data_IF_895253592424
#
_entry.id   IF_895253592424
#
_cell.length_a   1.000
_cell.length_b   1.000
_cell.length_c   1.000
_cell.angle_alpha   90.00
_cell.angle_beta   90.00
_cell.angle_gamma   90.00
#
_symmetry.space_group_name_H-M   'P 1'
#
loop_
_entity.id
_entity.type
_entity.pdbx_description
1 polymer ?
#
# COMPACT_ATOMS: atom_id res chain seq x y z
N UNK A 1 20.96 16.98 -10.08
CA UNK A 1 19.43 15.71 -9.60
C UNK A 1 18.29 16.45 -9.68
N UNK A 2 17.47 16.00 -10.24
CA UNK A 2 16.10 16.24 -9.49
C UNK A 2 15.35 15.07 -8.78
N UNK A 3 14.70 15.96 -7.45
CA UNK A 3 14.16 14.55 -6.81
C UNK A 3 12.55 14.78 -7.14
N UNK A 4 11.79 13.81 -6.56
CA UNK A 4 10.82 13.85 -6.48
C UNK A 4 9.96 13.22 -5.12
N UNK A 5 8.54 14.12 -5.18
CA UNK A 5 7.86 13.28 -3.82
C UNK A 5 7.28 12.26 -4.74
N UNK A 6 6.71 11.00 -3.88
CA UNK A 6 5.65 9.83 -4.23
C UNK A 6 5.15 9.90 -2.66
N UNK A 7 3.37 9.79 -3.00
CA UNK A 7 3.01 9.16 -1.76
C UNK A 7 3.31 7.24 -2.11
N UNK A 8 4.12 6.76 -1.02
CA UNK A 8 4.07 5.54 -1.40
C UNK A 8 3.29 4.30 0.20
N UNK A 9 2.57 5.33 0.98
CA UNK A 9 1.38 4.38 2.06
C UNK A 9 0.76 5.21 2.05
N UNK A 10 -0.42 4.88 2.37
CA UNK A 10 -1.63 5.19 3.09
C UNK A 10 -2.03 4.06 4.20
N UNK A 11 -2.90 4.59 5.01
CA UNK A 11 -3.48 4.10 6.76
C UNK A 11 -4.89 4.58 6.26
N UNK A 12 -5.48 2.98 6.61
CA UNK A 12 -6.53 3.27 6.62
C UNK A 12 -7.40 2.63 7.90
N UNK A 13 -7.82 3.30 9.15
CA UNK A 13 -8.22 3.09 10.23
C UNK A 13 -9.45 3.40 10.76
N UNK A 14 -10.35 3.02 11.68
CA UNK A 14 -11.29 4.23 12.42
C UNK A 14 -10.44 5.23 12.90
N UNK A 15 -11.77 6.43 12.65
CA UNK A 15 -11.37 7.53 13.11
C UNK A 15 -11.03 7.90 14.53
N UNK A 16 -11.53 7.19 15.30
CA UNK A 16 -10.97 7.29 16.98
C UNK A 16 -9.68 6.74 17.39
N UNK A 17 -9.35 5.70 16.47
CA UNK A 17 -7.88 5.11 16.46
C UNK A 17 -6.84 6.30 16.65
N UNK A 18 -5.44 5.33 16.69
CA UNK A 18 -4.19 5.20 16.75
C UNK A 18 -3.33 4.62 15.64
N UNK A 19 -2.54 5.35 14.55
CA UNK A 19 -2.36 4.90 13.45
C UNK A 19 -1.23 3.59 13.78
N UNK A 20 -0.89 3.65 15.43
CA UNK A 20 -0.43 1.93 15.74
C UNK A 20 -1.28 0.76 15.96
N UNK A 21 -2.70 1.42 16.11
CA UNK A 21 -3.11 0.38 16.50
C UNK A 21 -3.29 -1.16 15.02
N UNK A 22 -3.48 -2.01 15.84
CA UNK A 22 -3.51 -3.41 14.85
C UNK A 22 -4.56 -3.72 14.03
N UNK A 23 -5.76 -2.58 14.41
CA UNK A 23 -6.93 -2.32 13.58
C UNK A 23 -6.42 -1.62 12.03
N UNK A 24 -5.29 -1.14 12.06
CA UNK A 24 -4.78 -0.06 10.87
C UNK A 24 -4.48 -1.09 9.69
N UNK A 25 -4.90 -1.08 8.62
CA UNK A 25 -4.56 -1.52 7.14
C UNK A 25 -3.82 -0.83 6.76
N UNK A 26 -2.40 -1.41 6.34
CA UNK A 26 -1.49 -0.04 5.45
C UNK A 26 -1.77 -0.44 4.18
N UNK A 27 -1.77 0.21 3.38
CA UNK A 27 -1.73 0.29 1.39
C UNK A 27 -0.60 0.60 1.00
N UNK A 28 0.25 -0.19 0.72
CA UNK A 28 2.18 0.19 0.43
C UNK A 28 1.75 -0.09 -1.23
N UNK A 29 3.15 0.86 -1.73
CA UNK A 29 3.75 0.50 -2.87
C UNK A 29 5.05 -0.09 -2.65
N UNK A 30 5.28 -1.29 -2.95
CA UNK A 30 6.59 -2.03 -2.81
C UNK A 30 7.04 -2.27 -4.40
N UNK A 31 8.29 -2.33 -4.62
CA UNK A 31 9.21 -2.64 -5.80
C UNK A 31 10.06 -3.35 -5.57
N UNK A 32 9.87 -4.83 -5.90
CA UNK A 32 10.94 -5.71 -5.65
C UNK A 32 11.80 -6.50 -6.91
N UNK A 33 11.87 -5.35 -7.29
CA UNK A 33 12.96 -5.02 -8.71
C UNK A 33 12.06 -5.21 -10.27
N UNK A 34 10.76 -5.59 -10.24
CA UNK A 34 9.92 -6.40 -11.48
C UNK A 34 8.59 -5.35 -11.64
N UNK A 35 9.20 -3.81 -10.94
CA UNK A 35 7.73 -2.78 -11.01
C UNK A 35 6.92 -2.78 -9.77
N UNK A 36 6.39 -1.83 -9.60
CA UNK A 36 5.55 -1.74 -8.40
C UNK A 36 4.18 -2.33 -8.63
N UNK A 37 3.91 -2.81 -6.97
CA UNK A 37 2.55 -3.12 -6.98
C UNK A 37 1.83 -2.54 -5.13
N UNK A 38 0.76 -2.54 -5.50
CA UNK A 38 0.17 -2.57 -4.17
C UNK A 38 -0.08 -3.77 -3.18
N UNK A 39 0.99 -3.19 -1.82
CA UNK A 39 0.63 -4.53 -0.89
C UNK A 39 -0.54 -3.76 -0.01
N UNK A 40 -1.39 -4.65 0.59
CA UNK A 40 -1.86 -4.54 1.86
C UNK A 40 -2.01 -5.64 2.95
N UNK A 41 -1.66 -4.79 4.00
CA UNK A 41 -0.89 -5.78 5.43
C UNK A 41 -2.05 -4.85 6.80
N UNK A 42 -2.03 -6.02 7.61
CA UNK A 42 -2.39 -5.09 9.09
C UNK A 42 -0.89 -6.06 10.22
N UNK A 43 -0.75 -5.12 10.70
CA UNK A 43 0.31 -5.80 12.21
C UNK A 43 -0.95 -6.33 13.14
N UNK A 44 0.18 -7.22 14.17
CA UNK A 44 -0.85 -7.68 15.19
C UNK A 44 -1.04 -9.34 14.76
N UNK A 45 -1.39 -9.82 14.04
CA UNK A 45 -1.75 -11.04 13.59
C UNK A 45 -0.81 -11.92 12.60
N UNK A 46 -1.06 -12.78 13.55
CA UNK A 46 0.29 -14.28 13.61
C UNK A 46 -0.31 -15.35 12.39
N UNK A 47 -1.66 -15.04 11.93
CA UNK A 47 -1.96 -16.43 10.92
C UNK A 47 -1.15 -15.67 9.46
N UNK A 48 0.15 -15.77 9.37
CA UNK A 48 0.70 -15.43 8.31
C UNK A 48 -0.05 -15.53 6.94
N UNK A 49 0.50 -14.41 6.02
CA UNK A 49 -0.29 -13.90 4.43
C UNK A 49 -1.63 -13.92 4.42
N UNK A 50 -2.41 -13.62 5.44
CA UNK A 50 -3.78 -13.00 5.27
C UNK A 50 -3.97 -12.12 6.05
N UNK A 51 -4.95 -11.25 5.40
CA UNK A 51 -5.40 -9.85 5.98
C UNK A 51 -7.04 -10.68 6.05
N UNK A 52 -7.83 -9.69 6.99
CA UNK A 52 -9.26 -9.88 7.48
C UNK A 52 -9.56 -8.53 7.35
N UNK A 53 -10.67 -8.43 6.47
CA UNK A 53 -10.94 -7.08 6.25
C UNK A 53 -12.45 -7.10 6.48
N UNK A 54 -12.99 -5.85 7.30
CA UNK A 54 -14.39 -5.91 7.82
C UNK A 54 -15.41 -5.64 6.57
N UNK A 55 -16.65 -6.01 6.81
CA UNK A 55 -17.35 -5.23 5.52
C UNK A 55 -17.78 -3.83 5.91
N UNK A 56 -17.42 -3.17 7.10
CA UNK A 56 -17.34 -1.50 7.60
C UNK A 56 -15.97 -1.07 7.12
N UNK A 57 -14.99 -2.02 7.12
CA UNK A 57 -14.05 -1.06 6.48
C UNK A 57 -13.73 -1.18 4.87
N UNK A 58 -14.29 -2.08 4.27
CA UNK A 58 -14.35 -2.55 2.63
C UNK A 58 -13.93 -1.30 1.97
N UNK A 59 -15.13 -0.45 1.69
CA UNK A 59 -15.25 1.08 1.80
C UNK A 59 -14.16 1.46 1.07
N UNK A 60 -13.83 2.03 2.24
CA UNK A 60 -12.49 3.17 2.06
C UNK A 60 -11.42 2.12 2.07
N UNK A 61 -11.09 1.27 2.39
CA UNK A 61 -9.71 0.54 1.81
C UNK A 61 -9.55 0.12 0.50
N UNK A 62 -11.15 -0.11 -0.30
CA UNK A 62 -11.08 -0.09 -1.64
C UNK A 62 -11.13 1.14 -2.85
N UNK A 63 -11.62 2.20 -1.90
CA UNK A 63 -11.43 3.02 -2.55
C UNK A 63 -9.84 3.97 -2.42
N UNK A 64 -8.88 3.27 -1.47
CA UNK A 64 -7.86 3.65 -1.01
C UNK A 64 -6.83 2.40 -2.09
N UNK A 65 -6.67 1.52 -2.23
CA UNK A 65 -6.44 0.29 -3.31
C UNK A 65 -6.51 1.16 -4.92
N UNK A 66 -7.82 1.84 -5.32
CA UNK A 66 -7.99 2.52 -6.15
C UNK A 66 -7.25 3.76 -6.61
N UNK A 67 -7.05 4.20 -5.34
CA UNK A 67 -6.38 5.43 -5.17
C UNK A 67 -4.76 5.26 -5.38
N UNK A 68 -3.96 3.75 -5.13
CA UNK A 68 -3.09 4.05 -5.14
C UNK A 68 -2.25 2.80 -6.16
N UNK A 69 -3.28 2.19 -6.44
CA UNK A 69 -2.87 1.83 -7.98
C UNK A 69 -2.20 2.10 -9.59
N UNK A 70 -2.89 3.14 -9.32
CA UNK A 70 -2.76 3.84 -10.43
C UNK A 70 -1.43 4.86 -10.56
N UNK A 71 -0.78 4.66 -9.33
CA UNK A 71 0.65 5.57 -8.94
C UNK A 71 1.78 4.58 -9.17
N UNK A 72 1.36 3.25 -9.31
CA UNK A 72 2.77 2.17 -9.62
C UNK A 72 3.45 2.33 -10.59
N UNK A 73 4.72 2.19 -10.89
CA UNK A 73 5.53 1.97 -12.12
C UNK A 73 5.70 0.87 -12.59
N UNK A 74 5.92 0.39 -13.96
CA UNK A 74 6.08 -0.57 -14.68
C UNK A 74 7.20 -0.82 -14.20
N UNK A 75 8.07 -1.94 -14.39
CA UNK A 75 9.44 -2.49 -14.06
C UNK A 75 10.56 -1.75 -15.52
N UNK A 76 11.35 -0.70 -15.05
CA UNK A 76 12.45 0.19 -15.37
C UNK A 76 13.15 -0.59 -15.70
N UNK A 77 12.90 -1.62 -17.00
CA UNK A 77 14.03 -1.84 -17.77
C UNK A 77 15.13 -0.52 -18.31
N UNK A 78 16.29 -1.19 -17.57
CA UNK A 78 17.33 -0.43 -18.10
C UNK A 78 17.61 0.05 -19.27
N UNK A 79 17.18 1.25 -19.59
CA UNK A 79 17.61 1.87 -20.78
C UNK A 79 19.14 2.11 -20.46
N UNK A 80 20.01 1.61 -20.81
CA UNK A 80 21.31 1.55 -21.65
C UNK A 80 21.11 2.50 -22.58
N UNK A 81 20.61 3.44 -22.80
CA UNK A 81 21.12 4.89 -23.54
C UNK A 81 22.54 5.05 -23.22
N UNK A 82 23.13 4.71 -24.26
CA UNK A 82 24.55 4.53 -24.54
C UNK A 82 24.10 4.48 -26.24
#
# INVERSE_FOLDING_TARGET
>A
MKYIIRVTEMAVLPQHEMMLSEMTTHVRIVDEGAGEFVEVAQHGRTDIGKIQINPDEWPALRDTIDQMIPLCQPERTGGRDE
#
